data_IF_634403564806
#
_entry.id   IF_634403564806
#
_cell.length_a   1.000
_cell.length_b   1.000
_cell.length_c   1.000
_cell.angle_alpha   90.00
_cell.angle_beta   90.00
_cell.angle_gamma   90.00
#
_symmetry.space_group_name_H-M   'P 1'
#
loop_
_entity.id
_entity.type
_entity.pdbx_description
1 polymer ?
#
# COMPACT_ATOMS: atom_id res chain seq x y z
N UNK A 1 4.96 -11.11 30.46
CA UNK A 1 3.96 -9.70 29.93
C UNK A 1 4.29 -9.58 28.64
N UNK A 2 6.26 -9.07 29.16
CA UNK A 2 7.02 -8.44 27.82
C UNK A 2 7.04 -8.98 26.69
N UNK A 3 7.43 -10.69 26.54
CA UNK A 3 7.50 -11.52 25.42
C UNK A 3 6.15 -11.76 24.87
N UNK A 4 4.86 -11.57 25.36
CA UNK A 4 3.81 -11.68 24.79
C UNK A 4 3.39 -10.50 23.92
N UNK A 5 3.98 -8.82 24.55
CA UNK A 5 4.12 -7.58 23.95
C UNK A 5 4.64 -7.58 22.62
N UNK A 6 5.75 -7.83 22.70
CA UNK A 6 6.66 -8.40 21.57
C UNK A 6 6.63 -9.13 20.34
N UNK A 7 5.58 -10.46 20.74
CA UNK A 7 5.21 -11.43 19.98
C UNK A 7 4.40 -10.98 18.88
N UNK A 8 3.21 -10.12 19.86
CA UNK A 8 2.20 -8.85 19.21
C UNK A 8 2.59 -8.13 17.97
N UNK A 9 3.98 -7.28 18.65
CA UNK A 9 4.25 -6.24 17.50
C UNK A 9 4.73 -7.03 16.60
N UNK A 10 5.53 -7.90 16.67
CA UNK A 10 5.93 -8.68 15.30
C UNK A 10 5.17 -9.17 14.24
N UNK A 11 4.08 -9.83 14.77
CA UNK A 11 3.01 -10.08 13.94
C UNK A 11 2.62 -9.05 13.48
N UNK A 12 2.49 -7.55 13.88
CA UNK A 12 1.90 -6.45 12.81
C UNK A 12 3.31 -6.21 11.54
N UNK A 13 4.38 -6.32 11.63
CA UNK A 13 5.06 -6.09 10.37
C UNK A 13 4.52 -7.35 9.48
N UNK A 14 4.38 -8.65 9.10
CA UNK A 14 3.85 -9.40 8.25
C UNK A 14 2.13 -9.14 7.85
N UNK A 15 1.77 -8.42 8.85
CA UNK A 15 0.22 -7.94 8.62
C UNK A 15 0.57 -6.67 7.69
N UNK A 16 1.63 -5.83 7.86
CA UNK A 16 1.73 -4.29 7.19
C UNK A 16 2.28 -5.09 5.52
N UNK A 17 3.14 -6.11 5.50
CA UNK A 17 3.65 -6.26 4.59
C UNK A 17 2.53 -7.36 3.37
N UNK A 18 1.79 -7.63 3.97
CA UNK A 18 0.94 -8.11 3.08
C UNK A 18 -0.27 -7.01 2.44
N UNK A 19 -0.63 -6.43 3.55
CA UNK A 19 -1.47 -4.89 3.23
C UNK A 19 -0.68 -4.41 2.20
N UNK A 20 0.87 -4.02 2.20
CA UNK A 20 1.50 -3.05 1.34
C UNK A 20 1.56 -3.98 -0.21
N UNK A 21 2.06 -5.50 -0.11
CA UNK A 21 2.28 -6.12 -1.58
C UNK A 21 0.95 -6.14 -2.39
N UNK A 22 -0.38 -6.57 -1.09
CA UNK A 22 -1.55 -6.20 -2.06
C UNK A 22 -2.10 -4.91 -2.75
N UNK A 23 -1.46 -3.82 -1.76
CA UNK A 23 -1.97 -2.35 -2.71
C UNK A 23 -0.90 -2.34 -3.90
N UNK A 24 0.75 -2.63 -3.49
CA UNK A 24 1.23 -2.41 -5.05
C UNK A 24 0.96 -3.46 -6.14
N UNK A 25 0.56 -5.01 -5.95
CA UNK A 25 -0.05 -5.74 -7.11
C UNK A 25 -1.34 -5.33 -7.75
N UNK A 26 -2.21 -4.31 -6.35
CA UNK A 26 -3.82 -3.42 -7.07
C UNK A 26 -3.41 -2.81 -7.76
N UNK A 27 -2.19 -1.72 -7.58
CA UNK A 27 -1.88 -0.09 -8.53
C UNK A 27 -1.09 -0.39 -9.57
N UNK A 28 -0.64 -2.41 -9.61
CA UNK A 28 -0.15 -2.18 -11.07
C UNK A 28 -1.10 -2.72 -11.98
N UNK A 29 -1.84 -3.54 -11.37
CA UNK A 29 -3.22 -4.11 -12.10
C UNK A 29 -3.87 -3.18 -12.88
N UNK A 30 -4.32 -1.95 -12.33
CA UNK A 30 -5.19 -1.17 -12.35
C UNK A 30 -4.42 -0.30 -13.69
N UNK A 31 -5.41 -0.40 -14.82
CA UNK A 31 -5.16 0.14 -16.77
C UNK A 31 -5.16 1.57 -15.91
N UNK A 32 -3.89 2.86 -16.56
CA UNK A 32 -3.24 3.57 -16.20
C UNK A 32 -3.42 3.68 -14.68
N UNK A 33 -1.78 3.97 -14.35
CA UNK A 33 -1.15 3.67 -13.25
C UNK A 33 -2.30 5.47 -12.06
N UNK A 34 -2.09 5.15 -10.85
CA UNK A 34 -2.92 6.40 -9.95
C UNK A 34 -1.99 7.69 -10.33
N UNK A 35 -0.39 7.19 -10.69
CA UNK A 35 -0.05 8.40 -11.29
C UNK A 35 -0.24 8.78 -12.39
N UNK A 36 -0.47 8.14 -13.31
CA UNK A 36 -1.01 8.62 -14.47
C UNK A 36 -2.28 9.69 -14.44
N UNK A 37 -3.09 8.84 -13.81
CA UNK A 37 -4.44 9.46 -13.40
C UNK A 37 -4.34 10.71 -12.44
N UNK A 38 -3.47 10.89 -11.62
CA UNK A 38 -2.91 12.12 -10.85
C UNK A 38 -2.58 12.79 -11.58
N UNK A 39 -1.58 13.17 -12.66
CA UNK A 39 -1.28 13.68 -13.48
C UNK A 39 -2.19 13.91 -14.57
N UNK A 40 -2.80 13.45 -14.90
CA UNK A 40 -4.20 13.33 -16.29
C UNK A 40 -5.13 14.36 -15.23
N UNK A 41 -5.57 14.34 -14.21
CA UNK A 41 -6.64 15.54 -13.42
C UNK A 41 -5.26 17.00 -13.35
N UNK A 42 -4.37 16.44 -13.05
CA UNK A 42 -3.37 18.06 -12.70
C UNK A 42 -3.50 18.81 -14.34
N UNK A 43 -3.09 18.12 -15.47
CA UNK A 43 -2.53 18.28 -16.73
C UNK A 43 -4.49 18.90 -17.39
N UNK A 44 -5.53 18.09 -17.42
CA UNK A 44 -6.52 18.44 -17.41
C UNK A 44 -7.21 19.98 -16.94
N UNK A 45 -6.81 20.41 -16.26
CA UNK A 45 -7.22 21.51 -15.02
C UNK A 45 -6.16 23.16 -15.95
N UNK A 46 -5.77 22.55 -17.39
CA UNK A 46 -5.29 23.62 -18.41
C UNK A 46 -5.75 23.70 -19.55
#
# INVERSE_FOLDING_TARGET
>A
MSAYIIRRLLLIIPTLFGIMVINFAVVQVAPGGPVEQMIAQIKGTA
#
